data_IF_361214976597
#
_entry.id   IF_361214976597
#
_cell.length_a   1.000
_cell.length_b   1.000
_cell.length_c   1.000
_cell.angle_alpha   90.00
_cell.angle_beta   90.00
_cell.angle_gamma   90.00
#
_symmetry.space_group_name_H-M   'P 1'
#
loop_
_entity.id
_entity.type
_entity.pdbx_description
1 polymer ?
#
# COMPACT_ATOMS: atom_id res chain seq x y z
N UNK A 1 14.53 40.60 23.88
CA UNK A 1 14.34 39.64 25.24
C UNK A 1 12.94 38.60 25.32
N UNK A 2 12.09 39.42 24.85
CA UNK A 2 10.86 38.52 24.48
C UNK A 2 10.76 37.33 23.54
N UNK A 3 11.77 37.30 22.74
CA UNK A 3 12.05 36.45 21.98
C UNK A 3 11.73 34.82 22.36
N UNK A 4 13.34 34.62 22.83
CA UNK A 4 13.53 33.28 23.31
C UNK A 4 12.75 32.83 24.59
N UNK A 5 12.36 33.32 25.30
CA UNK A 5 11.14 33.31 26.38
C UNK A 5 9.93 32.81 26.11
N UNK A 6 9.41 32.97 24.52
CA UNK A 6 8.08 32.72 24.07
C UNK A 6 8.55 31.42 23.49
N UNK A 7 9.45 30.97 22.98
CA UNK A 7 9.66 30.11 22.24
C UNK A 7 10.18 28.74 23.05
N UNK A 8 10.71 29.05 24.18
CA UNK A 8 11.02 28.45 25.67
C UNK A 8 9.61 28.17 26.22
N UNK A 9 8.52 28.70 26.55
CA UNK A 9 7.26 28.63 26.87
C UNK A 9 6.45 27.60 26.06
N UNK A 10 6.60 27.67 24.60
CA UNK A 10 5.90 27.09 23.72
C UNK A 10 6.20 25.24 24.34
N UNK A 11 7.47 25.15 24.49
CA UNK A 11 7.98 23.93 24.53
C UNK A 11 8.22 23.30 25.83
N UNK A 12 8.63 23.80 26.37
CA UNK A 12 9.23 23.33 27.62
C UNK A 12 8.51 24.85 28.64
N UNK A 13 9.19 24.52 29.98
CA UNK A 13 8.80 25.56 31.42
C UNK A 13 9.97 26.33 31.81
N UNK A 14 10.12 27.75 31.03
CA UNK A 14 11.73 28.80 31.41
C UNK A 14 11.40 28.20 33.02
N UNK A 15 11.98 28.42 33.53
CA UNK A 15 12.72 28.27 34.88
C UNK A 15 12.35 27.17 35.54
N UNK A 16 11.76 26.08 35.14
CA UNK A 16 10.85 24.73 35.92
C UNK A 16 9.84 24.73 36.46
N UNK A 17 9.62 26.18 37.02
CA UNK A 17 8.44 26.11 37.78
C UNK A 17 6.64 26.16 36.97
N UNK A 18 6.06 25.36 37.71
CA UNK A 18 4.65 24.77 36.94
C UNK A 18 3.46 25.89 36.47
N UNK A 19 4.09 27.03 35.68
CA UNK A 19 3.23 27.93 35.30
C UNK A 19 2.03 27.61 34.48
N UNK A 20 0.86 27.72 35.26
CA UNK A 20 0.10 28.01 34.02
C UNK A 20 -0.10 28.39 33.03
N UNK A 21 -0.45 27.64 31.59
CA UNK A 21 0.22 28.55 30.06
C UNK A 21 1.48 28.51 29.62
N UNK A 22 2.01 27.37 30.40
CA UNK A 22 3.81 27.18 29.59
C UNK A 22 3.81 25.50 28.90
N UNK A 23 4.21 25.47 28.38
CA UNK A 23 4.03 23.86 27.94
C UNK A 23 3.24 23.39 27.29
N UNK A 24 2.73 24.64 26.23
CA UNK A 24 0.93 24.35 25.77
C UNK A 24 1.21 23.00 24.73
N UNK A 25 1.90 23.41 23.71
CA UNK A 25 2.60 21.76 22.57
C UNK A 25 3.05 20.82 23.73
N UNK A 26 3.48 20.67 23.93
CA UNK A 26 3.56 19.42 25.00
C UNK A 26 1.77 18.78 25.53
N UNK A 27 1.53 19.72 26.04
CA UNK A 27 0.29 19.61 26.62
C UNK A 27 -0.92 19.31 26.13
N UNK A 28 -0.78 19.61 24.64
CA UNK A 28 -1.53 19.33 23.27
C UNK A 28 -1.51 18.36 22.49
N UNK A 29 -0.37 17.49 22.30
CA UNK A 29 0.34 16.78 21.93
C UNK A 29 -1.22 15.91 20.79
N UNK A 30 -1.30 15.07 21.82
CA UNK A 30 -2.77 14.37 21.35
C UNK A 30 -3.52 15.11 20.12
N UNK A 31 -4.11 16.40 20.81
CA UNK A 31 -5.25 16.93 20.01
C UNK A 31 -4.11 17.65 18.38
N UNK A 32 -2.60 18.17 18.70
CA UNK A 32 -2.17 18.35 17.51
C UNK A 32 -1.94 17.29 16.73
N UNK A 33 -2.03 15.57 17.02
CA UNK A 33 -1.35 14.92 16.16
C UNK A 33 -2.38 14.68 15.82
N UNK A 34 -4.10 14.45 16.39
CA UNK A 34 -5.08 14.40 15.80
C UNK A 34 -5.49 15.47 14.49
N UNK A 35 -5.09 16.37 14.95
CA UNK A 35 -5.61 17.62 14.02
C UNK A 35 -4.41 17.37 12.49
N UNK A 36 -3.44 17.19 12.73
CA UNK A 36 -2.33 17.11 11.72
C UNK A 36 -2.60 15.64 10.93
N UNK A 37 -3.05 14.03 11.69
CA UNK A 37 -3.12 13.53 10.49
C UNK A 37 -4.34 13.57 9.85
N UNK A 38 -5.51 14.19 10.47
CA UNK A 38 -6.72 15.16 9.77
C UNK A 38 -6.24 15.74 8.18
N UNK A 39 -5.29 16.66 8.54
CA UNK A 39 -4.59 17.60 7.45
C UNK A 39 -4.19 16.93 6.19
N UNK A 40 -3.35 15.89 7.16
CA UNK A 40 -2.15 15.06 6.09
C UNK A 40 -3.47 14.36 5.02
N UNK A 41 -4.36 13.62 5.92
CA UNK A 41 -5.31 12.42 5.19
C UNK A 41 -5.88 13.45 4.26
N UNK A 42 -6.29 14.73 4.31
CA UNK A 42 -7.34 15.29 3.55
C UNK A 42 -6.61 16.20 2.52
N UNK A 43 -5.13 16.52 2.45
CA UNK A 43 -4.48 17.33 1.86
C UNK A 43 -3.29 16.83 0.58
N UNK A 44 -2.74 15.29 1.31
CA UNK A 44 -1.82 14.43 0.82
C UNK A 44 -2.28 13.17 0.90
N UNK A 45 -3.63 12.51 0.89
CA UNK A 45 -3.75 11.33 0.84
C UNK A 45 -4.99 11.32 -0.09
N UNK A 46 -5.30 12.37 -0.33
CA UNK A 46 -6.65 12.40 -1.82
C UNK A 46 -6.04 11.23 -2.58
N UNK A 47 -6.68 10.03 -3.33
CA UNK A 47 -6.76 9.53 -4.81
C UNK A 47 -6.05 10.32 -5.60
N UNK A 48 -6.45 11.50 -5.59
CA UNK A 48 -6.20 11.85 -7.05
C UNK A 48 -5.22 12.65 -6.77
N UNK A 49 -4.39 13.38 -5.80
CA UNK A 49 -3.35 14.14 -5.62
C UNK A 49 -1.85 13.01 -5.58
N UNK A 50 -2.44 11.74 -5.06
CA UNK A 50 -1.44 11.04 -4.81
C UNK A 50 -1.48 10.44 -5.91
N UNK A 51 -2.45 10.11 -7.48
CA UNK A 51 -2.62 9.63 -8.70
C UNK A 51 -1.22 10.88 -9.29
N UNK A 52 -2.11 11.93 -9.63
CA UNK A 52 -0.89 13.06 -10.25
C UNK A 52 0.39 12.70 -9.63
N UNK A 53 0.86 12.87 -8.54
CA UNK A 53 2.04 12.83 -7.99
C UNK A 53 3.10 11.78 -8.42
N UNK A 54 2.11 10.43 -8.85
CA UNK A 54 2.95 9.24 -9.21
C UNK A 54 2.70 9.61 -10.80
N UNK A 55 1.99 10.14 -11.43
CA UNK A 55 2.22 9.71 -12.47
C UNK A 55 3.53 11.27 -12.95
N UNK A 56 3.09 12.41 -12.49
CA UNK A 56 4.62 13.30 -12.54
C UNK A 56 5.26 12.85 -12.30
N UNK A 57 6.01 11.81 -11.24
CA UNK A 57 7.54 11.27 -11.23
C UNK A 57 7.42 10.19 -12.03
N UNK A 58 7.05 9.51 -12.89
CA UNK A 58 7.06 8.54 -13.90
C UNK A 58 7.02 7.13 -12.93
N UNK A 59 7.15 7.08 -12.20
CA UNK A 59 7.25 5.94 -11.33
C UNK A 59 7.28 4.17 -12.10
N UNK A 60 5.69 4.47 -12.43
CA UNK A 60 5.05 3.65 -12.99
C UNK A 60 5.83 2.86 -14.49
N UNK A 61 6.19 3.92 -15.50
CA UNK A 61 7.22 3.43 -16.64
C UNK A 61 8.87 2.93 -16.35
N UNK A 62 9.05 3.70 -14.87
CA UNK A 62 10.17 3.32 -14.68
C UNK A 62 10.68 1.70 -13.96
N UNK A 63 9.57 1.74 -13.34
CA UNK A 63 9.74 0.22 -12.57
C UNK A 63 9.05 -0.59 -13.71
N UNK A 64 8.36 -0.53 -14.63
CA UNK A 64 8.18 -1.41 -15.88
C UNK A 64 9.29 -1.41 -16.95
N UNK A 65 10.15 -0.55 -16.91
CA UNK A 65 11.44 -0.92 -17.73
C UNK A 65 12.81 -1.33 -16.79
N UNK A 66 12.54 -1.70 -15.44
CA UNK A 66 13.47 -2.12 -14.51
C UNK A 66 12.77 -3.38 -14.62
N UNK A 67 11.90 -4.09 -14.53
CA UNK A 67 11.12 -5.50 -14.42
C UNK A 67 11.23 -6.26 -15.54
N UNK A 68 11.01 -5.19 -16.78
CA UNK A 68 10.98 -5.75 -18.26
C UNK A 68 12.67 -6.47 -18.42
N UNK A 69 13.39 -6.46 -17.35
CA UNK A 69 14.47 -7.17 -17.30
C UNK A 69 14.64 -8.63 -16.53
N UNK A 70 14.72 -9.76 -16.95
CA UNK A 70 14.31 -11.15 -16.09
C UNK A 70 14.62 -11.14 -15.25
N UNK A 71 16.11 -10.49 -15.38
CA UNK A 71 17.07 -10.52 -13.54
C UNK A 71 16.74 -9.98 -12.84
N UNK A 72 15.84 -9.14 -12.85
CA UNK A 72 14.98 -7.93 -11.60
C UNK A 72 13.58 -8.39 -11.37
N UNK A 73 12.85 -9.30 -11.83
CA UNK A 73 11.67 -9.76 -11.95
C UNK A 73 11.91 -11.05 -11.24
N UNK A 74 13.28 -11.82 -11.19
CA UNK A 74 13.44 -12.84 -10.25
C UNK A 74 14.02 -12.45 -9.30
N UNK A 75 14.39 -11.32 -8.57
CA UNK A 75 15.06 -10.96 -7.94
C UNK A 75 13.64 -10.24 -6.76
N UNK A 76 12.80 -9.60 -7.55
CA UNK A 76 11.68 -9.05 -6.91
C UNK A 76 10.78 -10.34 -6.37
N UNK A 77 10.81 -11.47 -6.64
CA UNK A 77 10.09 -12.52 -6.53
C UNK A 77 10.55 -13.38 -5.57
N UNK A 78 12.02 -13.73 -5.91
CA UNK A 78 12.75 -14.41 -4.71
C UNK A 78 12.92 -13.40 -3.38
N UNK A 79 13.16 -12.33 -3.14
CA UNK A 79 13.13 -11.41 -2.78
C UNK A 79 11.52 -10.26 -1.44
N UNK A 80 10.71 -10.77 -2.90
CA UNK A 80 9.19 -10.17 -2.13
C UNK A 80 8.39 -11.15 -1.65
N UNK A 81 8.60 -12.02 -2.24
CA UNK A 81 7.48 -13.41 -1.89
C UNK A 81 7.14 -13.40 -0.77
N UNK A 82 7.99 -13.52 0.36
CA UNK A 82 7.89 -13.32 1.81
C UNK A 82 7.53 -12.07 2.06
N UNK A 83 7.47 -11.00 1.79
CA UNK A 83 6.90 -9.72 2.08
C UNK A 83 5.43 -9.69 1.81
N UNK A 84 5.45 -10.32 0.53
CA UNK A 84 3.90 -10.25 0.00
C UNK A 84 3.26 -11.26 0.54
N UNK A 85 3.89 -12.58 1.12
CA UNK A 85 2.85 -13.34 2.19
C UNK A 85 2.53 -12.80 3.34
N UNK A 86 3.42 -11.94 4.16
CA UNK A 86 3.44 -11.80 5.49
C UNK A 86 2.12 -10.46 5.36
N UNK A 87 2.44 -9.74 4.32
CA UNK A 87 1.47 -8.61 3.84
C UNK A 87 0.24 -9.44 4.09
N UNK A 88 0.19 -10.32 3.13
CA UNK A 88 -1.42 -10.97 3.16
C UNK A 88 -2.01 -11.87 3.94
N UNK A 89 -1.26 -12.27 4.90
CA UNK A 89 -1.48 -12.85 6.12
C UNK A 89 -2.08 -11.57 7.21
N UNK A 90 -1.84 -10.54 7.07
CA UNK A 90 -2.11 -9.60 8.15
C UNK A 90 -3.32 -8.95 7.31
N UNK A 91 -3.74 -9.18 6.04
CA UNK A 91 -5.29 -8.38 5.76
C UNK A 91 -6.22 -8.68 6.50
N UNK A 92 -7.18 -8.21 6.89
CA UNK A 92 -8.30 -8.96 7.71
C UNK A 92 -9.44 -9.22 6.50
N UNK A 93 -10.02 -10.85 6.62
CA UNK A 93 -10.61 -11.14 5.82
C UNK A 93 -12.18 -10.53 5.15
N UNK A 94 -12.20 -9.51 6.12
CA UNK A 94 -13.84 -8.65 5.90
C UNK A 94 -13.41 -7.44 4.70
N UNK A 95 -12.06 -7.03 4.44
CA UNK A 95 -11.60 -6.25 3.44
C UNK A 95 -11.36 -6.41 2.43
N UNK A 96 -10.86 -7.91 2.34
CA UNK A 96 -10.92 -8.66 0.78
C UNK A 96 -12.42 -8.93 0.44
N UNK A 97 -13.00 -9.29 1.36
CA UNK A 97 -14.49 -9.02 0.97
C UNK A 97 -15.28 -8.33 0.41
N UNK A 98 -15.34 -7.00 0.77
CA UNK A 98 -15.50 -5.64 0.09
C UNK A 98 -14.65 -5.12 -1.07
N UNK A 99 -12.74 -5.62 -1.51
CA UNK A 99 -12.38 -5.02 -2.32
C UNK A 99 -12.98 -6.36 -3.70
N UNK A 100 -13.10 -7.46 -3.22
CA UNK A 100 -13.58 -9.15 -4.45
C UNK A 100 -14.83 -8.14 -5.01
N UNK A 101 -15.58 -7.59 -3.75
CA UNK A 101 -17.08 -7.49 -4.36
C UNK A 101 -17.36 -6.09 -5.42
N UNK A 102 -16.92 -5.33 -5.04
CA UNK A 102 -16.71 -3.89 -5.47
C UNK A 102 -15.77 -3.40 -6.56
N UNK A 103 -14.73 -4.53 -7.01
CA UNK A 103 -13.68 -4.43 -8.17
C UNK A 103 -13.99 -5.26 -9.01
N UNK A 104 -14.08 -6.65 -8.44
CA UNK A 104 -13.56 -7.49 -9.27
C UNK A 104 -15.29 -8.50 -10.26
N UNK A 105 -16.22 -8.75 -8.91
CA UNK A 105 -17.59 -9.30 -9.57
C UNK A 105 -18.42 -8.30 -10.32
N UNK A 106 -18.41 -6.84 -9.79
CA UNK A 106 -18.72 -5.76 -10.62
C UNK A 106 -17.76 -5.77 -12.12
N UNK A 107 -16.85 -5.51 -12.15
CA UNK A 107 -16.23 -5.57 -13.40
C UNK A 107 -16.35 -6.60 -14.32
N UNK A 108 -16.10 -7.68 -13.89
CA UNK A 108 -16.47 -8.76 -14.40
C UNK A 108 -17.63 -9.21 -15.50
N UNK A 109 -18.48 -8.66 -14.61
CA UNK A 109 -20.11 -8.58 -15.60
C UNK A 109 -19.89 -7.49 -16.61
N UNK A 110 -19.46 -6.28 -16.33
CA UNK A 110 -19.24 -5.12 -17.68
C UNK A 110 -18.38 -5.45 -18.77
N UNK A 111 -17.03 -6.17 -18.43
CA UNK A 111 -16.16 -6.31 -19.99
C UNK A 111 -15.98 -7.79 -19.66
N UNK A 112 -16.46 -8.03 -21.30
CA UNK A 112 -15.70 -9.71 -21.63
C UNK A 112 -14.42 -10.04 -21.44
N UNK A 113 -13.89 -10.21 -20.59
CA UNK A 113 -12.90 -11.21 -20.08
C UNK A 113 -12.48 -12.51 -20.60
N UNK A 114 -13.17 -12.76 -21.27
CA UNK A 114 -13.07 -14.23 -21.93
C UNK A 114 -12.26 -14.67 -23.27
N UNK A 115 -12.19 -13.60 -23.69
CA UNK A 115 -10.86 -13.40 -24.76
C UNK A 115 -9.51 -13.39 -24.39
N UNK A 116 -9.25 -12.78 -23.07
CA UNK A 116 -7.62 -12.14 -23.10
C UNK A 116 -7.48 -13.68 -21.69
N UNK A 117 -8.28 -13.70 -21.33
CA UNK A 117 -8.07 -15.00 -20.29
C UNK A 117 -7.67 -16.34 -20.92
N UNK A 118 -8.76 -16.58 -22.19
CA UNK A 118 -8.23 -17.61 -23.21
C UNK A 118 -6.75 -17.69 -23.55
N UNK A 119 -6.61 -16.28 -24.11
CA UNK A 119 -5.04 -16.21 -24.82
C UNK A 119 -3.70 -16.61 -23.78
N UNK A 120 -4.31 -16.12 -22.74
CA UNK A 120 -3.09 -16.09 -21.84
C UNK A 120 -2.95 -17.65 -21.07
N UNK A 121 -4.46 -18.51 -21.40
CA UNK A 121 -4.45 -20.00 -20.65
C UNK A 121 -3.71 -20.52 -21.91
N UNK A 122 -4.34 -20.05 -23.25
CA UNK A 122 -3.61 -21.02 -24.44
C UNK A 122 -2.11 -20.84 -24.13
N UNK A 123 -1.55 -19.76 -23.67
CA UNK A 123 0.18 -19.39 -23.27
C UNK A 123 0.55 -20.44 -22.97
N UNK A 124 0.14 -20.15 -21.66
CA UNK A 124 0.22 -21.55 -20.34
C UNK A 124 0.37 -23.18 -20.53
N UNK A 125 -0.88 -23.28 -21.70
CA UNK A 125 -0.88 -24.51 -22.01
C UNK A 125 0.45 -24.64 -23.04
N UNK A 126 0.71 -23.63 -24.10
CA UNK A 126 2.07 -23.90 -24.86
C UNK A 126 3.03 -23.97 -24.45
N UNK A 127 3.31 -23.35 -23.33
CA UNK A 127 4.68 -23.71 -22.76
C UNK A 127 4.54 -24.63 -21.39
N UNK A 128 3.40 -25.97 -21.85
CA UNK A 128 3.94 -26.91 -20.62
C UNK A 128 3.81 -26.53 -18.88
N UNK A 129 3.81 -24.93 -18.95
CA UNK A 129 3.89 -24.34 -17.34
C UNK A 129 2.36 -24.56 -16.61
N UNK A 130 1.56 -24.94 -16.87
CA UNK A 130 0.40 -26.24 -16.46
C UNK A 130 1.04 -27.35 -15.23
N UNK A 131 1.77 -28.08 -16.06
CA UNK A 131 2.48 -29.56 -15.89
C UNK A 131 1.72 -29.49 -14.00
N UNK A 132 2.90 -28.55 -13.43
CA UNK A 132 3.24 -28.34 -11.92
C UNK A 132 1.42 -28.20 -11.25
N UNK A 133 0.67 -27.50 -11.45
CA UNK A 133 -0.31 -27.38 -10.76
C UNK A 133 -0.87 -28.53 -11.15
N UNK A 134 -1.18 -29.20 -12.42
CA UNK A 134 -1.83 -30.42 -12.67
C UNK A 134 -1.80 -31.62 -12.15
N UNK A 135 -0.04 -31.64 -11.79
CA UNK A 135 0.33 -32.69 -10.91
C UNK A 135 0.23 -32.59 -9.06
N UNK A 136 0.09 -31.09 -8.88
CA UNK A 136 -0.24 -31.26 -7.63
C UNK A 136 -1.75 -31.70 -7.21
N UNK A 137 -2.78 -31.29 -8.08
CA UNK A 137 -4.41 -30.93 -8.03
C UNK A 137 -4.43 -32.65 -7.93
N UNK A 138 -3.86 -33.52 -9.35
CA UNK A 138 -4.11 -34.69 -9.49
C UNK A 138 -3.24 -35.74 -7.93
N UNK A 139 -2.24 -35.47 -7.27
CA UNK A 139 -1.64 -35.66 -6.36
C UNK A 139 -2.46 -35.42 -4.84
N UNK A 140 -3.47 -35.12 -4.69
CA UNK A 140 -4.11 -34.10 -3.61
C UNK A 140 -5.42 -34.82 -4.28
N UNK A 141 -6.56 -35.38 -5.19
CA UNK A 141 -7.38 -35.91 -5.39
C UNK A 141 -7.16 -37.44 -5.51
N UNK A 142 -5.80 -37.97 -5.82
CA UNK A 142 -5.16 -39.44 -5.72
C UNK A 142 -5.34 -40.25 -3.93
N UNK A 143 -5.11 -38.80 -2.95
CA UNK A 143 -4.78 -39.59 -1.56
C UNK A 143 -5.70 -39.77 -1.05
#
# INVERSE_FOLDING_TARGET
>A
IADWFAVTALFKRPLGLPIPHTALVPRKKEQLGASLQEFVSENFLRPEVIRERVDQAGVSVRLGRWLADDAHARRLVDEGSDIAADVLAAIDPADVEAVLTDMIILRILEEPLSPAIGELLAEVVREEAHHGLVDLVLDELGG
#
